data_IF_241808806565
#
_entry.id   IF_241808806565
#
_cell.length_a   1.000
_cell.length_b   1.000
_cell.length_c   1.000
_cell.angle_alpha   90.00
_cell.angle_beta   90.00
_cell.angle_gamma   90.00
#
_symmetry.space_group_name_H-M   'P 1'
#
loop_
_entity.id
_entity.type
_entity.pdbx_description
1 polymer ?
#
# COMPACT_ATOMS: atom_id res chain seq x y z
N UNK A 1 -3.65 -26.07 -11.35
CA UNK A 1 -3.77 -26.86 -10.00
C UNK A 1 -3.42 -25.62 -8.55
N UNK A 2 -3.91 -25.59 -7.51
CA UNK A 2 -4.39 -24.02 -6.80
C UNK A 2 -5.81 -24.20 -6.67
N UNK A 3 -6.15 -25.24 -5.93
CA UNK A 3 -7.66 -25.01 -5.20
C UNK A 3 -7.47 -24.19 -3.96
N UNK A 4 -8.37 -22.57 -4.62
CA UNK A 4 -8.19 -21.86 -3.35
C UNK A 4 -9.41 -22.11 -2.79
N UNK A 5 -9.30 -22.77 -1.45
CA UNK A 5 -9.40 -22.67 -0.40
C UNK A 5 -10.18 -21.75 0.05
N UNK A 6 -11.63 -21.22 -0.03
CA UNK A 6 -12.59 -20.50 0.28
C UNK A 6 -12.15 -19.95 1.97
N UNK A 7 -11.14 -20.04 2.34
CA UNK A 7 -10.64 -19.78 3.92
C UNK A 7 -11.55 -18.68 4.24
N UNK A 8 -12.38 -18.49 4.95
CA UNK A 8 -13.18 -17.39 5.34
C UNK A 8 -12.23 -15.91 5.91
N UNK A 9 -12.58 -14.86 5.05
CA UNK A 9 -12.29 -13.78 5.09
C UNK A 9 -12.07 -13.42 6.49
N UNK A 10 -10.49 -13.17 6.99
CA UNK A 10 -10.45 -12.31 7.88
C UNK A 10 -9.96 -10.97 7.86
N UNK A 11 -10.88 -10.06 8.37
CA UNK A 11 -10.97 -8.27 8.29
C UNK A 11 -10.48 -8.24 9.83
N UNK A 12 -9.64 -7.01 9.67
CA UNK A 12 -9.03 -5.76 10.79
C UNK A 12 -10.34 -5.20 11.29
N UNK A 13 -11.16 -4.98 12.31
CA UNK A 13 -11.03 -4.26 13.10
C UNK A 13 -10.53 -2.61 12.66
N UNK A 14 -11.06 -1.50 12.68
CA UNK A 14 -10.15 0.01 12.93
C UNK A 14 -8.99 0.40 14.06
N UNK A 15 -9.74 -0.41 15.42
CA UNK A 15 -9.06 -0.59 15.99
C UNK A 15 -7.85 -1.37 16.33
N UNK A 16 -8.22 -2.94 15.70
CA UNK A 16 -6.91 -3.83 15.41
C UNK A 16 -6.08 -2.92 14.21
N UNK A 17 -6.70 -2.50 13.52
CA UNK A 17 -5.38 -2.17 12.62
C UNK A 17 -4.31 -0.49 13.45
N UNK A 18 -4.95 0.21 14.00
CA UNK A 18 -4.37 0.85 14.68
C UNK A 18 -3.60 0.05 15.32
N UNK A 19 -3.74 -0.58 16.41
CA UNK A 19 -2.71 -1.24 17.19
C UNK A 19 -0.99 -1.70 16.19
N UNK A 20 -1.89 -2.65 15.01
CA UNK A 20 -0.95 -2.56 14.09
C UNK A 20 0.37 -1.52 13.26
N UNK A 21 -0.30 -0.26 13.20
CA UNK A 21 0.14 0.97 12.72
C UNK A 21 0.88 1.32 13.70
N UNK A 22 0.50 1.36 14.71
CA UNK A 22 1.49 1.60 16.06
C UNK A 22 2.73 0.98 16.10
N UNK A 23 2.84 0.04 15.78
CA UNK A 23 4.06 -1.45 15.73
C UNK A 23 4.52 -0.92 14.55
N UNK A 24 4.07 -0.44 13.66
CA UNK A 24 5.01 -0.28 12.24
C UNK A 24 5.79 1.23 12.61
N UNK A 25 5.58 2.18 12.81
CA UNK A 25 6.29 3.41 12.97
C UNK A 25 7.58 3.83 13.21
N UNK A 26 8.24 2.48 13.71
CA UNK A 26 9.61 2.31 13.70
C UNK A 26 9.92 2.31 12.05
N UNK A 27 9.25 1.81 11.11
CA UNK A 27 9.83 2.05 9.91
C UNK A 27 8.77 2.93 8.89
N UNK A 28 9.35 4.12 8.83
CA UNK A 28 8.22 4.83 8.16
C UNK A 28 7.77 4.21 6.55
N UNK A 29 9.03 3.56 5.87
CA UNK A 29 7.98 3.07 4.64
C UNK A 29 6.99 1.88 4.72
N UNK A 30 7.51 0.91 5.43
CA UNK A 30 6.04 0.37 5.86
C UNK A 30 4.95 0.89 6.82
N UNK A 31 4.96 1.71 7.31
CA UNK A 31 4.27 2.48 8.20
C UNK A 31 3.48 2.94 6.53
N UNK A 32 4.05 4.26 6.06
CA UNK A 32 3.06 4.93 5.14
C UNK A 32 2.84 3.42 4.07
N UNK A 33 3.46 2.50 3.88
CA UNK A 33 2.94 1.54 3.04
C UNK A 33 1.49 0.88 3.31
N UNK A 34 1.46 0.64 4.93
CA UNK A 34 -0.06 -0.22 4.94
C UNK A 34 -0.87 1.27 5.39
N UNK A 35 -0.67 2.37 5.74
CA UNK A 35 -2.04 3.23 5.67
C UNK A 35 -2.18 3.36 4.22
N UNK A 36 -1.62 3.70 3.32
CA UNK A 36 -1.91 3.96 1.82
C UNK A 36 -3.00 2.07 1.14
N UNK A 37 -2.65 1.25 1.73
CA UNK A 37 -2.98 -0.27 1.43
C UNK A 37 -4.53 0.40 2.44
N UNK A 38 -4.71 0.52 3.39
CA UNK A 38 -6.23 0.20 4.53
C UNK A 38 -6.71 1.30 4.41
N UNK A 39 -6.34 2.76 3.93
CA UNK A 39 -7.38 4.17 4.12
C UNK A 39 -7.87 4.32 2.40
N UNK A 40 -6.85 3.81 1.27
CA UNK A 40 -7.28 3.67 0.06
C UNK A 40 -7.62 2.36 -0.66
N UNK A 41 -7.29 1.36 0.32
CA UNK A 41 -8.07 0.15 -0.04
C UNK A 41 -7.24 -0.57 -2.09
N UNK A 42 -5.91 0.29 -2.13
CA UNK A 42 -5.35 -0.37 -3.34
C UNK A 42 -4.45 -1.73 -3.22
N UNK A 43 -4.54 -2.65 -4.06
CA UNK A 43 -3.31 -3.37 -4.34
C UNK A 43 -2.34 -2.99 -3.96
N UNK A 44 -1.45 -4.58 -3.08
CA UNK A 44 -0.06 -4.36 -3.24
C UNK A 44 0.71 -3.73 -4.64
N UNK A 45 0.73 -4.47 -5.97
CA UNK A 45 0.88 -3.88 -7.07
C UNK A 45 0.64 -2.63 -7.11
N UNK A 46 -0.24 -2.24 -7.01
CA UNK A 46 -0.93 -0.68 -7.34
C UNK A 46 -0.22 0.12 -6.43
N UNK A 47 -0.23 -0.06 -4.85
CA UNK A 47 0.83 0.70 -3.90
C UNK A 47 2.14 0.72 -4.54
N UNK A 48 2.83 -0.35 -5.06
CA UNK A 48 4.51 -0.51 -5.58
C UNK A 48 4.49 0.01 -6.58
N UNK A 49 3.60 0.73 -7.68
CA UNK A 49 3.93 1.47 -8.51
C UNK A 49 3.35 2.73 -8.39
N UNK A 50 3.36 3.35 -7.24
CA UNK A 50 2.75 5.17 -6.90
C UNK A 50 4.51 5.56 -6.84
N UNK A 51 3.65 7.01 -7.74
CA UNK A 51 4.94 7.93 -7.24
C UNK A 51 4.46 9.20 -7.57
N UNK A 52 5.06 10.14 -6.57
CA UNK A 52 5.16 11.89 -6.39
C UNK A 52 3.53 12.47 -7.90
N UNK A 53 3.70 11.73 -9.04
CA UNK A 53 3.25 12.57 -9.70
C UNK A 53 1.85 12.10 -9.90
N UNK A 54 1.68 10.82 -9.08
CA UNK A 54 0.21 10.13 -8.62
C UNK A 54 -0.84 10.80 -7.63
N UNK A 55 0.12 11.89 -6.83
CA UNK A 55 -0.77 12.57 -5.72
C UNK A 55 -1.31 13.98 -6.73
N UNK A 56 -2.29 13.97 -6.49
CA UNK A 56 -3.39 15.57 -6.37
C UNK A 56 -3.44 15.63 -4.77
N UNK A 57 -2.65 16.26 -3.99
CA UNK A 57 -2.67 17.37 -2.51
C UNK A 57 -4.08 18.69 -2.35
N UNK A 58 -3.85 18.86 -3.61
CA UNK A 58 -4.55 20.31 -3.85
C UNK A 58 -6.29 19.62 -4.08
N UNK A 59 -6.49 18.40 -4.47
CA UNK A 59 -8.03 17.66 -4.36
C UNK A 59 -7.89 16.38 -3.51
N UNK A 60 -7.15 16.62 -2.79
CA UNK A 60 -6.95 15.44 -1.66
C UNK A 60 -7.00 13.74 -2.55
N UNK A 61 -6.58 13.66 -3.60
CA UNK A 61 -6.73 12.45 -4.71
C UNK A 61 -5.60 11.96 -4.86
N UNK A 62 -5.30 10.18 -5.18
CA UNK A 62 -4.23 9.66 -5.64
C UNK A 62 -5.18 8.89 -6.74
N UNK A 63 -3.94 8.93 -7.86
CA UNK A 63 -4.63 8.37 -9.52
C UNK A 63 -4.14 6.82 -9.27
N UNK A 64 -4.56 5.95 -8.95
CA UNK A 64 -3.86 4.36 -9.98
C UNK A 64 -3.80 3.81 -11.06
N UNK A 65 -3.21 4.36 -12.01
CA UNK A 65 -3.08 3.94 -13.36
C UNK A 65 -1.92 2.85 -13.95
N UNK A 66 -1.07 2.27 -12.69
CA UNK A 66 -0.33 1.72 -12.92
C UNK A 66 -0.07 0.03 -11.94
N UNK A 67 0.70 -1.10 -12.27
CA UNK A 67 0.75 -1.56 -10.94
C UNK A 67 2.54 -2.50 -11.36
N UNK A 68 2.83 -2.72 -10.35
CA UNK A 68 4.22 -3.37 -10.57
C UNK A 68 3.94 -4.72 -9.93
N UNK A 69 4.93 -5.31 -10.79
CA UNK A 69 4.69 -6.97 -10.34
C UNK A 69 6.62 -7.21 -10.90
N UNK A 70 7.28 -8.20 -10.25
CA UNK A 70 8.42 -8.74 -10.48
C UNK A 70 8.36 -10.18 -11.28
N UNK A 71 8.16 -10.48 -12.55
CA UNK A 71 8.26 -11.60 -13.32
C UNK A 71 9.65 -11.88 -13.54
N UNK A 72 10.21 -13.44 -13.84
CA UNK A 72 11.10 -13.78 -13.94
C UNK A 72 11.99 -13.30 -13.50
N UNK A 73 12.52 -12.46 -12.53
CA UNK A 73 13.49 -11.57 -12.04
C UNK A 73 13.64 -9.96 -12.40
N UNK A 74 12.21 -9.65 -13.27
CA UNK A 74 12.50 -8.40 -13.65
C UNK A 74 11.36 -7.63 -13.69
N UNK A 75 12.20 -6.14 -12.99
CA UNK A 75 10.99 -5.05 -12.37
C UNK A 75 9.74 -5.12 -13.71
N UNK A 76 8.56 -5.47 -13.59
CA UNK A 76 7.93 -4.97 -15.00
C UNK A 76 6.17 -3.84 -13.96
N UNK A 77 6.46 -2.77 -14.30
CA UNK A 77 5.44 -1.58 -14.16
C UNK A 77 4.40 -2.11 -16.19
N UNK A 78 3.18 -2.20 -15.00
CA UNK A 78 2.04 -2.47 -16.17
C UNK A 78 1.22 -1.52 -16.21
N UNK A 79 0.77 -1.25 -17.51
CA UNK A 79 -0.64 -0.14 -17.32
C UNK A 79 -1.68 -1.02 -17.12
N UNK A 80 -2.59 -0.69 -16.38
CA UNK A 80 -4.08 -1.65 -16.75
C UNK A 80 -4.45 -1.97 -18.32
N UNK A 81 -4.88 -3.56 -18.59
CA UNK A 81 -5.01 -4.12 -19.68
C UNK A 81 -6.46 -3.28 -20.55
N UNK A 82 -6.94 -2.63 -19.27
CA UNK A 82 -8.61 -1.58 -19.84
C UNK A 82 -8.44 -0.44 -18.49
N UNK A 83 -9.32 1.10 -19.85
CA UNK A 83 -9.40 2.21 -19.35
C UNK A 83 -9.88 2.05 -17.86
N UNK A 84 -10.72 0.93 -17.73
CA UNK A 84 -12.01 1.03 -16.53
C UNK A 84 -11.01 0.85 -15.18
N UNK A 85 -9.88 0.32 -15.12
CA UNK A 85 -9.33 -0.35 -14.27
C UNK A 85 -8.33 1.30 -13.51
N UNK A 86 -7.82 1.81 -14.11
CA UNK A 86 -7.59 3.56 -14.02
C UNK A 86 -8.65 4.20 -13.28
N UNK A 87 -8.40 4.54 -11.61
CA UNK A 87 -9.57 5.54 -11.00
C UNK A 87 -8.72 6.59 -10.25
N UNK A 88 -9.19 7.36 -10.05
CA UNK A 88 -9.11 7.90 -8.80
C UNK A 88 -9.62 8.13 -7.36
N UNK A 89 -8.79 8.14 -6.43
CA UNK A 89 -9.45 7.93 -4.92
C UNK A 89 -9.13 8.71 -4.44
N UNK A 90 -9.93 9.54 -3.30
CA UNK A 90 -10.33 10.56 -2.37
C UNK A 90 -9.33 9.98 -1.27
N UNK A 91 -8.35 10.85 -0.65
CA UNK A 91 -7.73 9.99 0.31
C UNK A 91 -8.32 11.17 1.34
N UNK A 92 -8.25 10.64 2.58
CA UNK A 92 -8.40 11.07 3.45
C UNK A 92 -7.86 12.23 4.16
N UNK A 93 -7.90 13.49 4.38
CA UNK A 93 -7.18 14.84 4.66
C UNK A 93 -6.34 14.58 5.41
N UNK A 94 -5.89 13.77 6.63
CA UNK A 94 -4.35 13.60 7.44
C UNK A 94 -3.47 12.89 6.58
N UNK A 95 -4.41 11.74 5.67
CA UNK A 95 -3.47 10.73 4.92
C UNK A 95 -2.65 11.45 3.73
N UNK A 96 -3.64 12.51 3.18
CA UNK A 96 -2.55 13.62 2.76
C UNK A 96 -1.80 14.62 3.39
N UNK A 97 -1.55 14.73 4.44
CA UNK A 97 -1.07 15.72 5.14
C UNK A 97 0.46 14.87 5.27
N UNK A 98 -0.09 13.66 5.91
CA UNK A 98 1.17 12.57 6.23
C UNK A 98 2.11 12.05 4.63
N UNK A 99 1.33 11.61 4.20
CA UNK A 99 2.20 11.48 3.19
C UNK A 99 2.99 12.58 2.47
N UNK A 100 2.49 13.83 2.44
CA UNK A 100 3.38 15.21 1.86
C UNK A 100 4.49 14.86 2.52
N UNK A 101 4.12 15.11 4.33
CA UNK A 101 5.79 14.51 4.96
C UNK A 101 6.13 13.68 4.12
N UNK A 102 6.54 12.44 4.30
CA UNK A 102 6.61 11.47 3.85
C UNK A 102 7.74 11.88 2.28
N UNK A 103 6.65 12.32 1.75
CA UNK A 103 7.57 12.43 0.21
C UNK A 103 8.35 13.71 0.66
N UNK A 104 8.19 14.11 1.31
CA UNK A 104 9.33 15.53 1.74
C UNK A 104 10.54 15.24 2.56
N UNK A 105 10.83 13.78 3.07
CA UNK A 105 11.73 12.94 4.02
C UNK A 105 12.45 12.76 2.44
N UNK A 106 11.80 12.49 1.50
CA UNK A 106 12.53 11.42 0.31
C UNK A 106 13.51 12.34 -0.46
N UNK A 107 14.70 12.49 -0.50
CA UNK A 107 15.60 13.07 -0.91
C UNK A 107 15.97 12.97 -2.29
N UNK A 108 16.19 13.50 -3.22
CA UNK A 108 16.16 13.50 -4.25
C UNK A 108 15.13 12.46 -5.11
N UNK A 109 13.96 12.32 -4.95
CA UNK A 109 12.95 11.84 -5.26
C UNK A 109 12.46 12.46 -6.32
N UNK A 110 12.37 11.90 -7.72
CA UNK A 110 11.80 12.40 -8.78
C UNK A 110 10.39 12.10 -8.55
N UNK A 111 9.62 12.96 -10.21
CA UNK A 111 8.50 13.14 -10.32
C UNK A 111 7.76 12.05 -10.82
N UNK A 112 8.64 10.64 -11.82
CA UNK A 112 8.68 9.37 -12.17
C UNK A 112 9.12 8.46 -11.01
N UNK A 113 9.60 8.21 -9.98
CA UNK A 113 10.47 7.86 -9.44
C UNK A 113 9.77 6.76 -8.27
N UNK A 114 9.61 5.82 -8.09
CA UNK A 114 8.35 4.97 -7.46
C UNK A 114 9.12 5.49 -5.70
N UNK A 115 7.94 5.44 -5.13
CA UNK A 115 7.88 6.36 -3.80
C UNK A 115 8.37 4.75 -2.67
N UNK A 116 7.55 3.87 -3.08
CA UNK A 116 7.96 2.81 -2.12
C UNK A 116 8.72 1.44 -2.74
N UNK A 117 10.29 1.53 -2.81
CA UNK A 117 11.08 0.99 -3.27
C UNK A 117 11.08 -0.91 -2.58
N UNK A 118 10.41 -1.02 -2.28
CA UNK A 118 9.97 -2.38 -0.96
C UNK A 118 9.72 -3.26 -2.05
N UNK A 119 9.07 -4.55 -1.74
CA UNK A 119 9.24 -5.76 -2.64
C UNK A 119 7.90 -6.52 -1.93
N UNK A 120 7.02 -6.95 -2.76
CA UNK A 120 6.16 -7.83 -2.17
C UNK A 120 6.27 -8.91 -1.16
N UNK A 121 7.54 -9.75 -1.08
CA UNK A 121 8.03 -10.59 -0.04
C UNK A 121 8.66 -9.79 1.36
N UNK A 122 9.05 -8.47 0.95
CA UNK A 122 9.15 -7.10 2.30
C UNK A 122 7.36 -6.97 3.17
N UNK A 123 6.47 -6.34 1.94
CA UNK A 123 5.74 -6.28 3.06
C UNK A 123 4.89 -6.92 3.55
N UNK A 124 4.83 -8.53 2.88
CA UNK A 124 4.56 -9.77 3.98
C UNK A 124 5.19 -10.11 5.17
N UNK A 125 6.35 -9.94 5.18
CA UNK A 125 7.33 -10.00 6.28
C UNK A 125 6.82 -8.88 7.17
N UNK A 126 6.65 -8.00 7.10
CA UNK A 126 6.50 -6.67 7.75
C UNK A 126 4.85 -6.92 7.83
N UNK A 127 4.11 -7.38 7.64
CA UNK A 127 2.57 -7.53 7.75
C UNK A 127 2.51 -8.73 9.33
N UNK A 128 3.45 -9.59 8.77
CA UNK A 128 3.52 -11.33 9.83
C UNK A 128 4.89 -10.02 11.19
N UNK A 129 5.35 -9.30 11.11
CA UNK A 129 5.94 -8.73 12.42
C UNK A 129 5.25 -8.16 12.64
N UNK A 130 4.17 -7.27 12.26
CA UNK A 130 3.29 -5.93 13.28
C UNK A 130 2.05 -7.06 13.58
N UNK A 131 1.48 -7.62 13.07
CA UNK A 131 0.68 -8.36 13.68
C UNK A 131 1.23 -9.18 14.89
N UNK A 132 1.82 -9.80 14.68
CA UNK A 132 2.53 -10.73 15.93
C UNK A 132 3.22 -9.71 17.36
N UNK A 133 3.51 -7.98 17.08
CA UNK A 133 3.88 -7.42 17.78
C UNK A 133 2.64 -6.64 18.50
N UNK A 134 1.96 -6.27 17.93
CA UNK A 134 0.78 -5.71 17.99
C UNK A 134 -0.90 -6.61 18.43
N UNK A 135 0.01 -8.23 18.47
CA UNK A 135 -1.08 -9.22 19.17
C UNK A 135 -2.86 -9.04 18.34
N UNK A 136 -2.22 -9.03 17.39
CA UNK A 136 -3.74 -9.18 15.99
C UNK A 136 -3.69 -10.08 15.52
N UNK A 137 -4.56 -10.81 15.20
CA UNK A 137 -4.91 -11.65 14.50
C UNK A 137 -3.86 -11.34 12.86
N UNK A 138 -3.20 -12.29 12.18
CA UNK A 138 -2.88 -11.93 10.47
C UNK A 138 -3.68 -12.50 9.44
N UNK A 139 -3.97 -11.18 9.12
CA UNK A 139 -5.12 -10.97 7.79
C UNK A 139 -4.30 -11.19 6.15
N UNK A 140 -4.42 -11.76 5.05
CA UNK A 140 -3.99 -10.86 4.12
C UNK A 140 -3.43 -9.56 3.84
N UNK A 141 -2.58 -9.24 3.20
CA UNK A 141 -2.51 -8.35 2.63
C UNK A 141 -3.43 -7.36 1.73
N UNK A 142 -3.95 -8.43 1.23
CA UNK A 142 -5.56 -7.73 0.21
C UNK A 142 -6.33 -7.81 0.69
N UNK A 143 -6.31 -8.46 2.33
CA UNK A 143 -7.70 -8.14 2.89
C UNK A 143 -7.53 -6.73 3.75
N UNK A 144 -6.76 -5.80 3.64
CA UNK A 144 -6.95 -4.43 3.90
C UNK A 144 -7.52 -3.89 3.73
N UNK A 145 -8.27 -3.57 2.06
CA UNK A 145 -9.05 -2.69 1.40
C UNK A 145 -10.46 -3.56 1.85
N UNK A 146 -11.07 -4.56 2.32
CA UNK A 146 -12.01 -4.97 2.69
C UNK A 146 -12.40 -4.91 4.11
#
# INVERSE_FOLDING_TARGET
MGSEEHREMLFWTKEEYKKFAFEMMDKPVSFYAFEMLYWCGIREGELLALTPADFDFGKETVTINKSYQRLHGEDVITTPKTKKSNRTIKMPHFLCEEMQEYLGMLYGLKKKDRIFMVTKSYLHHEMDRGAKAAGVKRIRIHDLRH
#
